data_IF_888983514484
#
_entry.id   IF_888983514484
#
_cell.length_a   1.000
_cell.length_b   1.000
_cell.length_c   1.000
_cell.angle_alpha   90.00
_cell.angle_beta   90.00
_cell.angle_gamma   90.00
#
_symmetry.space_group_name_H-M   'P 1'
#
loop_
_entity.id
_entity.type
_entity.pdbx_description
1 polymer ?
#
# COMPACT_ATOMS: atom_id res chain seq x y z
N UNK A 1 25.84 13.13 59.08
CA UNK A 1 24.21 13.16 57.85
C UNK A 1 24.02 14.54 57.90
N UNK A 2 23.86 15.25 56.49
CA UNK A 2 23.51 16.58 56.42
C UNK A 2 21.79 16.34 56.56
N UNK A 3 20.98 16.83 57.10
CA UNK A 3 19.72 17.14 57.42
C UNK A 3 18.57 18.04 56.38
N UNK A 4 17.64 18.11 55.92
CA UNK A 4 17.11 18.85 54.99
C UNK A 4 16.54 19.96 55.70
N UNK A 5 16.51 21.09 55.19
CA UNK A 5 15.78 22.51 55.69
C UNK A 5 14.38 22.48 55.01
N UNK A 6 14.02 22.81 55.57
CA UNK A 6 12.80 22.78 55.49
C UNK A 6 11.67 24.56 55.33
N UNK A 7 12.52 25.26 55.31
CA UNK A 7 12.45 26.58 55.31
C UNK A 7 11.70 27.16 54.01
N UNK A 8 11.81 26.24 52.84
CA UNK A 8 11.05 26.13 51.29
C UNK A 8 9.74 25.68 51.44
N UNK A 9 8.83 25.10 51.83
CA UNK A 9 7.43 24.80 51.68
C UNK A 9 6.40 25.44 52.73
N UNK A 10 6.72 27.42 53.00
CA UNK A 10 5.81 27.90 53.41
C UNK A 10 5.83 28.93 52.78
N UNK A 11 4.48 28.40 51.89
CA UNK A 11 3.85 29.37 50.81
C UNK A 11 2.72 28.66 49.74
N UNK A 12 1.80 28.28 51.12
CA UNK A 12 -0.05 27.66 50.41
C UNK A 12 -0.51 28.68 51.12
N UNK A 13 -0.69 29.68 50.49
CA UNK A 13 -1.68 30.65 50.96
C UNK A 13 -2.96 30.08 50.32
N UNK A 14 -4.07 30.07 51.15
CA UNK A 14 -5.46 29.53 51.04
C UNK A 14 -5.79 30.73 51.02
N UNK A 15 -6.73 30.35 49.53
CA UNK A 15 -8.21 31.82 49.25
C UNK A 15 -8.90 30.39 48.20
N UNK A 16 -10.28 30.37 48.83
CA UNK A 16 -11.29 30.01 48.43
C UNK A 16 -12.08 31.21 47.80
N UNK A 17 -12.78 30.92 47.07
CA UNK A 17 -14.24 31.71 46.70
C UNK A 17 -13.91 33.20 45.44
N UNK A 18 -14.14 32.18 44.27
CA UNK A 18 -15.13 33.04 43.60
C UNK A 18 -15.05 32.49 41.87
N UNK A 19 -15.33 32.23 41.16
CA UNK A 19 -15.84 31.68 39.67
C UNK A 19 -15.26 32.70 38.50
N UNK A 20 -14.15 32.85 38.13
CA UNK A 20 -13.73 34.02 36.88
C UNK A 20 -14.67 33.80 35.68
N UNK A 21 -15.63 34.79 35.41
CA UNK A 21 -16.31 34.92 34.02
C UNK A 21 -15.45 34.35 32.85
N UNK A 22 -16.18 33.48 32.17
CA UNK A 22 -15.57 33.24 30.87
C UNK A 22 -15.05 34.37 30.00
N UNK A 23 -13.70 34.54 29.68
CA UNK A 23 -13.32 35.43 28.67
C UNK A 23 -13.72 35.03 27.68
N UNK A 24 -13.85 35.99 26.48
CA UNK A 24 -15.21 36.41 25.37
C UNK A 24 -14.05 34.98 24.68
N UNK A 25 -14.62 33.97 23.84
CA UNK A 25 -14.52 33.09 22.91
C UNK A 25 -13.05 33.62 21.45
N UNK A 26 -11.95 33.39 21.89
CA UNK A 26 -10.82 34.07 21.18
C UNK A 26 -11.97 33.27 19.33
N UNK A 27 -11.14 33.99 18.37
CA UNK A 27 -11.75 33.26 17.26
C UNK A 27 -10.97 31.92 17.03
N UNK A 28 -11.88 30.54 17.25
CA UNK A 28 -11.12 29.52 16.54
C UNK A 28 -10.29 29.84 15.16
N UNK A 29 -9.40 29.32 14.89
CA UNK A 29 -9.07 29.70 13.50
C UNK A 29 -9.67 28.73 13.34
N UNK A 30 -10.46 28.87 11.84
CA UNK A 30 -11.38 28.01 11.16
C UNK A 30 -10.92 27.06 10.53
N UNK A 31 -11.41 25.49 10.87
CA UNK A 31 -10.98 24.66 10.66
C UNK A 31 -11.36 24.76 9.03
N UNK A 32 -10.10 25.10 8.74
CA UNK A 32 -9.92 24.97 7.14
C UNK A 32 -11.08 23.72 6.62
N UNK A 33 -12.10 23.51 5.45
CA UNK A 33 -12.69 22.05 5.37
C UNK A 33 -11.40 21.30 4.98
N UNK A 34 -11.16 20.34 5.65
CA UNK A 34 -10.61 19.06 5.45
C UNK A 34 -10.51 18.43 3.90
N UNK A 35 -9.74 18.93 3.09
CA UNK A 35 -9.48 18.84 1.68
C UNK A 35 -9.20 17.18 1.51
N UNK A 36 -10.52 16.53 1.23
CA UNK A 36 -10.18 15.15 1.27
C UNK A 36 -9.10 14.88 0.86
N UNK A 37 -8.18 14.48 1.58
CA UNK A 37 -6.28 13.90 0.85
C UNK A 37 -6.34 13.49 -0.35
N UNK A 38 -5.98 14.73 -1.36
CA UNK A 38 -6.08 14.68 -2.41
C UNK A 38 -4.51 13.71 -3.09
N UNK A 39 -5.37 12.67 -3.88
CA UNK A 39 -4.06 12.11 -4.27
C UNK A 39 -3.31 12.71 -5.01
N UNK A 40 -1.95 12.44 -4.96
CA UNK A 40 -0.77 12.97 -5.33
C UNK A 40 -1.09 13.11 -7.03
N UNK A 41 -0.96 14.54 -7.70
CA UNK A 41 -1.17 14.46 -8.95
C UNK A 41 -0.14 12.78 -10.14
N UNK A 42 0.73 12.72 -9.20
CA UNK A 42 1.52 12.21 -10.06
C UNK A 42 0.70 10.52 -9.95
N UNK A 43 0.46 10.24 -9.25
CA UNK A 43 -0.17 8.54 -9.48
C UNK A 43 -1.61 8.36 -9.77
N UNK A 44 -2.34 9.64 -10.63
CA UNK A 44 -3.44 10.26 -11.33
C UNK A 44 -3.01 10.06 -12.62
N UNK A 45 -1.95 10.49 -12.90
CA UNK A 45 -1.67 11.03 -14.12
C UNK A 45 -1.83 9.62 -15.29
N UNK A 46 -2.38 9.84 -16.75
CA UNK A 46 -2.52 9.13 -17.51
C UNK A 46 -1.35 8.27 -17.95
N UNK A 47 -1.32 6.89 -18.36
CA UNK A 47 0.18 5.77 -18.68
C UNK A 47 -0.50 5.60 -20.23
N UNK A 48 -0.31 6.92 -20.90
CA UNK A 48 -0.91 6.39 -22.32
C UNK A 48 0.88 6.49 -23.01
N UNK A 49 1.55 6.25 -22.45
CA UNK A 49 3.14 6.39 -22.94
C UNK A 49 3.63 4.70 -22.76
N UNK A 50 2.62 3.56 -21.89
CA UNK A 50 3.35 2.41 -21.61
C UNK A 50 3.53 1.83 -22.90
N UNK A 51 5.12 1.16 -22.61
CA UNK A 51 4.98 0.05 -24.04
C UNK A 51 4.58 -0.84 -23.48
N UNK A 52 4.39 -1.92 -24.45
CA UNK A 52 3.65 -3.26 -24.57
C UNK A 52 4.44 -3.94 -23.76
N UNK A 53 3.17 -4.86 -23.14
CA UNK A 53 3.75 -5.72 -21.99
C UNK A 53 4.30 -7.54 -23.32
N UNK A 54 5.21 -7.60 -22.80
CA UNK A 54 6.17 -8.08 -23.98
C UNK A 54 6.98 -9.16 -23.19
N UNK A 55 7.04 -10.51 -23.58
CA UNK A 55 7.34 -11.23 -22.98
C UNK A 55 8.09 -12.53 -23.96
N UNK A 56 9.72 -13.01 -23.35
CA UNK A 56 10.32 -12.67 -22.14
C UNK A 56 10.82 -11.15 -21.63
N UNK A 57 11.34 -10.20 -22.18
CA UNK A 57 11.93 -9.36 -22.14
C UNK A 57 10.90 -7.82 -22.57
N UNK A 58 11.40 -6.81 -22.14
CA UNK A 58 10.90 -5.93 -22.94
C UNK A 58 10.93 -4.41 -22.39
N UNK A 59 10.84 -3.21 -22.96
CA UNK A 59 10.88 -1.71 -21.99
C UNK A 59 9.93 -1.54 -20.68
N UNK A 60 8.30 -2.49 -20.93
CA UNK A 60 7.96 -2.55 -20.28
C UNK A 60 7.90 -2.74 -18.70
N UNK A 61 9.31 -3.61 -18.22
CA UNK A 61 10.02 -4.08 -16.91
C UNK A 61 10.74 -3.02 -16.72
N UNK A 62 11.07 -1.84 -17.14
CA UNK A 62 12.18 -0.42 -16.73
C UNK A 62 10.94 0.44 -16.77
N UNK A 63 10.06 0.19 -17.33
CA UNK A 63 9.05 1.47 -17.63
C UNK A 63 8.43 1.20 -16.14
N UNK A 64 7.47 0.35 -15.66
CA UNK A 64 7.23 -0.52 -14.29
C UNK A 64 7.60 -0.06 -13.30
N UNK A 65 9.37 -0.20 -13.34
CA UNK A 65 9.98 0.02 -11.97
C UNK A 65 10.18 1.78 -11.77
N UNK A 66 10.71 2.40 -13.06
CA UNK A 66 11.37 3.56 -12.85
C UNK A 66 10.51 5.28 -13.42
N UNK A 67 9.30 4.88 -14.06
CA UNK A 67 7.99 5.36 -14.47
C UNK A 67 6.79 5.58 -13.78
N UNK A 68 6.51 4.13 -13.08
CA UNK A 68 5.58 4.08 -12.44
C UNK A 68 5.89 4.41 -10.85
N UNK A 69 4.73 5.46 -10.15
CA UNK A 69 4.72 5.44 -8.63
C UNK A 69 4.61 3.83 -8.36
N UNK A 70 4.71 4.01 -6.55
CA UNK A 70 4.49 2.67 -5.93
C UNK A 70 3.28 2.47 -5.80
N UNK A 71 2.30 3.68 -5.73
CA UNK A 71 0.56 2.91 -6.15
C UNK A 71 -0.19 2.38 -7.26
N UNK A 72 0.82 2.79 -8.14
CA UNK A 72 0.60 2.23 -9.54
C UNK A 72 0.95 1.25 -9.80
N UNK A 73 1.90 0.95 -9.42
CA UNK A 73 2.44 -0.26 -9.60
C UNK A 73 1.68 -1.33 -8.59
N UNK A 74 1.37 -0.99 -7.67
CA UNK A 74 0.70 -1.71 -6.84
C UNK A 74 -0.96 -2.07 -6.98
N UNK A 75 -1.52 -0.86 -7.79
CA UNK A 75 -2.50 -1.07 -8.42
C UNK A 75 -2.83 -1.54 -9.63
N UNK A 76 -1.46 -1.93 -10.14
CA UNK A 76 -1.88 -2.65 -11.56
C UNK A 76 -1.29 -4.35 -11.39
N UNK A 77 -0.35 -4.55 -10.51
CA UNK A 77 -0.79 -5.90 -9.68
C UNK A 77 -1.96 -6.39 -9.38
N UNK A 78 -2.81 -5.57 -8.61
CA UNK A 78 -4.10 -5.72 -8.20
C UNK A 78 -4.95 -5.65 -9.22
N UNK A 79 -5.17 -5.37 -10.45
CA UNK A 79 -5.82 -5.63 -11.63
C UNK A 79 -5.37 -6.68 -12.86
N UNK A 80 -4.16 -6.75 -12.48
CA UNK A 80 -3.80 -8.24 -13.47
C UNK A 80 -4.13 -9.13 -12.30
N UNK A 81 -4.08 -9.80 -10.95
CA UNK A 81 -4.37 -10.32 -10.28
C UNK A 81 -5.90 -10.65 -10.16
N UNK A 82 -6.44 -9.79 -10.42
CA UNK A 82 -8.23 -9.54 -10.17
C UNK A 82 -8.49 -9.67 -12.28
N UNK A 83 -7.47 -10.04 -12.79
CA UNK A 83 -7.99 -10.55 -14.26
C UNK A 83 -7.99 -12.01 -14.46
N UNK A 84 -6.83 -12.86 -13.27
CA UNK A 84 -6.58 -13.86 -13.40
C UNK A 84 -8.06 -15.04 -13.01
N UNK A 85 -7.75 -15.73 -13.46
CA UNK A 85 -9.29 -17.02 -12.89
C UNK A 85 -8.44 -17.58 -11.46
N UNK A 86 -9.50 -18.49 -10.74
CA UNK A 86 -8.80 -18.86 -9.58
C UNK A 86 -7.87 -20.07 -9.91
N UNK A 87 -7.88 -20.87 -10.85
CA UNK A 87 -6.86 -21.49 -10.88
C UNK A 87 -5.44 -21.43 -11.45
N UNK A 88 -5.38 -19.60 -12.01
CA UNK A 88 -4.60 -19.56 -12.42
C UNK A 88 -3.50 -18.48 -11.07
N UNK A 89 -4.48 -18.21 -10.10
CA UNK A 89 -4.17 -17.82 -8.85
C UNK A 89 -3.73 -18.64 -7.72
N UNK A 90 -4.12 -20.03 -7.88
CA UNK A 90 -3.04 -20.43 -7.36
C UNK A 90 -1.68 -20.95 -7.74
N UNK A 91 -1.85 -20.84 -9.09
CA UNK A 91 -0.35 -21.53 -10.23
C UNK A 91 0.57 -19.77 -9.72
N UNK A 92 0.25 -18.88 -9.51
CA UNK A 92 0.69 -17.34 -9.45
C UNK A 92 1.56 -17.55 -7.58
N UNK A 93 0.82 -18.08 -6.62
CA UNK A 93 0.82 -18.13 -5.26
C UNK A 93 1.67 -19.54 -5.05
N UNK A 94 1.82 -20.49 -5.85
CA UNK A 94 2.76 -21.58 -5.36
C UNK A 94 3.87 -20.96 -6.47
N UNK A 95 3.68 -20.45 -7.45
CA UNK A 95 4.88 -19.83 -7.97
C UNK A 95 6.21 -18.73 -7.03
N UNK A 96 5.07 -17.92 -6.38
CA UNK A 96 5.56 -16.89 -5.66
C UNK A 96 6.20 -17.73 -4.10
N UNK A 97 5.94 -18.68 -3.79
CA UNK A 97 6.21 -19.62 -2.52
C UNK A 97 7.27 -19.90 -3.16
N UNK A 98 7.30 -20.52 -4.49
CA UNK A 98 8.75 -21.07 -4.85
C UNK A 98 9.75 -20.26 -4.65
N UNK A 99 9.50 -19.14 -5.01
CA UNK A 99 10.22 -18.04 -5.30
C UNK A 99 11.08 -17.46 -4.48
N UNK A 100 9.84 -17.25 -3.21
CA UNK A 100 10.50 -16.76 -1.74
C UNK A 100 11.22 -17.24 -0.95
N UNK A 101 11.11 -19.13 -1.31
CA UNK A 101 11.77 -20.63 -0.95
C UNK A 101 12.09 -19.78 1.01
N UNK A 102 11.00 -19.32 1.53
CA UNK A 102 10.93 -19.23 3.17
C UNK A 102 9.68 -20.13 3.78
N UNK A 103 10.23 -20.97 4.24
CA UNK A 103 8.98 -21.62 4.71
C UNK A 103 7.86 -21.02 5.61
N UNK A 104 8.62 -19.78 6.67
CA UNK A 104 7.15 -19.15 7.45
C UNK A 104 6.30 -18.18 6.52
N UNK A 105 6.76 -17.74 5.51
CA UNK A 105 5.86 -17.12 4.42
C UNK A 105 5.24 -18.26 3.84
N UNK A 106 5.23 -19.66 3.12
CA UNK A 106 4.86 -21.04 2.70
C UNK A 106 3.67 -21.16 3.85
N UNK A 107 3.69 -21.24 5.03
CA UNK A 107 2.97 -21.69 5.85
C UNK A 107 1.94 -20.86 5.94
N UNK A 108 2.50 -19.91 5.99
CA UNK A 108 0.98 -18.61 6.21
C UNK A 108 -0.08 -18.55 4.91
N UNK A 109 0.81 -18.73 3.81
CA UNK A 109 0.08 -18.80 2.09
C UNK A 109 -0.64 -19.75 2.38
N UNK A 110 -0.63 -21.20 2.64
CA UNK A 110 -0.81 -22.40 2.63
C UNK A 110 -2.34 -22.67 3.74
N UNK A 111 -2.45 -21.52 4.10
CA UNK A 111 -2.94 -21.37 5.73
C UNK A 111 -4.75 -20.60 5.21
N UNK A 112 -4.30 -19.92 4.29
CA UNK A 112 -6.11 -19.14 3.76
C UNK A 112 -6.19 -19.60 2.65
N UNK A 113 -7.78 -20.03 2.79
CA UNK A 113 -8.34 -19.94 1.02
C UNK A 113 -8.93 -18.43 0.82
N UNK A 114 -9.27 -17.28 1.86
CA UNK A 114 -9.37 -16.30 1.45
C UNK A 114 -8.62 -15.49 0.57
N UNK A 115 -7.24 -16.41 0.42
CA UNK A 115 -6.15 -15.82 -0.61
C UNK A 115 -5.80 -15.44 -2.18
N UNK A 116 -7.10 -17.08 -2.78
CA UNK A 116 -7.60 -16.52 -3.53
C UNK A 116 -8.82 -15.52 -4.16
N UNK A 117 -9.53 -14.81 -3.13
CA UNK A 117 -10.27 -14.12 -3.59
C UNK A 117 -9.56 -12.86 -4.48
N UNK A 118 -11.01 -11.90 -5.09
CA UNK A 118 -10.34 -10.45 -5.72
C UNK A 118 -9.65 -9.57 -4.46
N UNK A 119 -8.02 -8.76 -5.06
CA UNK A 119 -8.02 -8.31 -4.08
C UNK A 119 -9.14 -6.53 -4.13
N UNK A 120 -8.80 -5.57 -3.30
CA UNK A 120 -9.27 -5.14 -3.14
C UNK A 120 -9.15 -3.62 -3.69
N UNK A 121 -9.52 -3.37 -5.11
CA UNK A 121 -8.93 -2.25 -5.74
C UNK A 121 -9.33 -0.98 -5.48
N UNK A 122 -10.38 -0.69 -4.14
CA UNK A 122 -10.39 0.22 -3.77
C UNK A 122 -9.50 1.32 -3.32
N UNK A 123 -8.73 0.22 -2.56
CA UNK A 123 -7.47 1.00 -1.85
C UNK A 123 -6.54 1.98 -2.61
N UNK A 124 -6.92 2.06 -3.85
CA UNK A 124 -6.15 2.70 -4.78
C UNK A 124 -6.70 3.23 -5.77
N UNK A 125 -8.19 3.56 -5.41
CA UNK A 125 -9.69 4.32 -6.15
C UNK A 125 -9.16 5.68 -6.21
N UNK A 126 -8.30 6.24 -7.61
CA UNK A 126 -8.25 6.98 -8.61
C UNK A 126 -6.96 7.16 -8.89
N UNK A 127 -6.34 6.19 -8.58
CA UNK A 127 -4.58 6.03 -9.16
C UNK A 127 -5.03 4.96 -10.59
N UNK A 128 -3.75 5.21 -11.69
CA UNK A 128 -4.26 4.78 -13.11
C UNK A 128 -2.92 3.77 -12.97
N UNK A 129 -3.40 2.99 -14.07
CA UNK A 129 -2.67 1.52 -14.41
C UNK A 129 -2.61 1.48 -15.75
N UNK A 130 -2.41 0.41 -16.08
CA UNK A 130 -2.07 0.11 -17.44
C UNK A 130 -2.85 -0.78 -17.90
N UNK A 131 -4.07 0.03 -18.51
CA UNK A 131 -4.95 -0.93 -18.86
C UNK A 131 -4.80 -1.89 -20.05
N UNK A 132 -3.80 -1.62 -20.96
CA UNK A 132 -3.70 -2.38 -22.33
C UNK A 132 -2.53 -3.56 -21.83
N UNK A 133 -2.11 -3.36 -20.37
CA UNK A 133 -1.05 -5.00 -19.91
C UNK A 133 -2.23 -5.68 -19.70
N UNK A 134 -3.48 -4.95 -18.64
CA UNK A 134 -4.52 -6.02 -18.47
C UNK A 134 -5.33 -7.26 -19.39
N UNK A 135 -5.42 -6.10 -20.74
CA UNK A 135 -6.01 -6.85 -21.73
C UNK A 135 -4.92 -7.76 -22.42
N UNK A 136 -3.67 -7.17 -22.68
CA UNK A 136 -2.79 -8.16 -23.36
C UNK A 136 -2.24 -9.10 -22.33
N UNK A 137 -2.33 -9.02 -21.24
CA UNK A 137 -2.34 -10.47 -19.99
C UNK A 137 -3.39 -11.40 -20.07
N UNK A 138 -4.36 -11.28 -19.73
CA UNK A 138 -5.46 -11.78 -20.21
C UNK A 138 -4.75 -12.64 -21.66
N UNK A 139 -4.59 -12.85 -22.59
CA UNK A 139 -4.46 -13.18 -23.90
C UNK A 139 -3.42 -14.24 -23.89
N UNK A 140 -2.62 -14.19 -22.76
CA UNK A 140 -1.48 -14.51 -22.35
C UNK A 140 -1.65 -16.65 -21.99
N UNK A 141 -0.75 -17.36 -22.02
CA UNK A 141 -0.54 -18.81 -21.80
C UNK A 141 0.06 -18.45 -20.19
N UNK A 142 -0.22 -18.99 -19.49
CA UNK A 142 -0.21 -19.53 -17.96
C UNK A 142 1.00 -19.31 -17.77
N UNK A 143 2.09 -20.00 -18.27
CA UNK A 143 3.69 -19.80 -18.25
C UNK A 143 3.82 -18.51 -18.13
N UNK A 144 3.65 -17.57 -19.83
CA UNK A 144 3.54 -16.25 -19.74
C UNK A 144 3.26 -15.70 -18.84
N UNK A 145 2.20 -15.65 -18.11
CA UNK A 145 1.82 -15.18 -17.03
C UNK A 145 2.21 -14.92 -15.54
N UNK A 146 2.79 -16.16 -15.38
CA UNK A 146 3.69 -16.67 -14.09
C UNK A 146 4.93 -15.57 -14.43
N UNK A 147 5.61 -15.71 -15.87
CA UNK A 147 6.45 -14.96 -15.92
C UNK A 147 6.22 -13.82 -15.94
N UNK A 148 5.55 -12.63 -16.03
CA UNK A 148 5.57 -11.31 -16.25
C UNK A 148 5.08 -10.99 -14.31
N UNK A 149 4.15 -11.85 -13.81
CA UNK A 149 3.81 -11.93 -12.55
C UNK A 149 5.17 -11.83 -11.72
N UNK A 150 6.72 -12.75 -11.86
CA UNK A 150 7.42 -13.01 -11.24
C UNK A 150 8.39 -11.96 -11.52
N UNK A 151 8.48 -11.15 -12.69
CA UNK A 151 9.07 -10.15 -13.06
C UNK A 151 8.52 -8.98 -12.17
N UNK A 152 7.56 -8.71 -12.58
CA UNK A 152 6.91 -7.41 -11.75
C UNK A 152 6.90 -7.85 -10.29
N UNK A 153 7.03 -8.97 -9.42
CA UNK A 153 6.83 -9.10 -8.01
C UNK A 153 8.78 -9.36 -7.60
N UNK A 154 9.71 -9.15 -8.43
CA UNK A 154 11.18 -9.44 -8.43
C UNK A 154 11.52 -7.54 -8.20
N UNK A 155 10.83 -6.74 -9.49
CA UNK A 155 11.03 -5.71 -9.56
C UNK A 155 10.52 -4.80 -8.57
N UNK A 156 9.43 -4.73 -7.04
CA UNK A 156 9.31 -4.06 -6.19
C UNK A 156 10.15 -4.38 -5.21
N UNK A 157 10.21 -3.60 -4.45
CA UNK A 157 10.93 -2.98 -3.35
C UNK A 157 10.30 -3.57 -2.08
N UNK A 158 11.57 -3.65 -0.73
CA UNK A 158 11.12 -4.95 0.12
C UNK A 158 9.98 -4.74 1.01
N UNK A 159 9.29 -2.97 0.90
CA UNK A 159 8.35 -2.65 1.55
C UNK A 159 7.07 -3.12 0.66
N UNK A 160 6.85 -2.93 -0.55
CA UNK A 160 6.09 -3.51 -1.78
C UNK A 160 5.81 -4.80 -1.55
N UNK A 161 6.71 -5.65 -1.48
CA UNK A 161 6.91 -6.94 -1.99
C UNK A 161 6.14 -7.77 -0.42
N UNK A 162 6.32 -7.02 0.94
CA UNK A 162 5.65 -7.22 1.95
C UNK A 162 4.65 -7.16 1.76
N UNK A 163 3.68 -5.68 1.54
CA UNK A 163 2.01 -5.15 1.03
C UNK A 163 1.57 -6.71 0.43
N UNK A 164 2.41 -6.67 -0.90
CA UNK A 164 1.91 -8.02 -1.24
C UNK A 164 1.63 -9.54 -1.46
N UNK A 165 3.16 -9.32 -0.38
CA UNK A 165 2.64 -10.79 0.46
C UNK A 165 2.17 -10.70 1.75
N UNK A 166 1.67 -9.39 2.37
CA UNK A 166 0.59 -9.16 3.55
C UNK A 166 -0.64 -8.90 3.14
N UNK A 167 -1.10 -8.39 1.66
CA UNK A 167 -2.43 -8.90 1.35
C UNK A 167 -2.84 -10.15 0.75
N UNK A 168 -1.74 -10.96 0.49
CA UNK A 168 -1.73 -12.86 0.18
C UNK A 168 -2.08 -13.68 1.14
N UNK A 169 -1.93 -13.13 1.86
CA UNK A 169 -2.12 -13.75 3.83
C UNK A 169 -3.08 -13.15 4.49
#
# INVERSE_FOLDING_TARGET
>A
MPGIDYSKFDKIEDSDDEPPKRPPPQPVPEVAPEVPAQLPEEHCRPLTDVPKLELPDGDWLAFYQTKMTAPQRMQTLVHLWNSANQEERVEFLRHLIDLINNPTISNRIKGGQEVLKDLDANFYRGVTFPEEWVGAFQTFAIDDKKTAFEKLFKSLDQQERGLVLGTLM
#
